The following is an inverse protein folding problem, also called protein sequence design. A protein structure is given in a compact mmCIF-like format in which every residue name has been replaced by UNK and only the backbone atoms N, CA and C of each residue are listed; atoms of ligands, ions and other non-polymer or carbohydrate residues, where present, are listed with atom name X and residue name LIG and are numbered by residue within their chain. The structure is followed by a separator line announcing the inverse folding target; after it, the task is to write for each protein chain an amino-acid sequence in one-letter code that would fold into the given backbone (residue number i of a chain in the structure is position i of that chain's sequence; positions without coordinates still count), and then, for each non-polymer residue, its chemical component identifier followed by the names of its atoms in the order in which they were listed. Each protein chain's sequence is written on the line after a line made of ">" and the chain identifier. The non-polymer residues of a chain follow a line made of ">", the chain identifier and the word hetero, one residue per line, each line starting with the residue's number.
data_IF_374146392201
#
_entry.id   IF_374146392201
#
_cell.length_a   1.000
_cell.length_b   1.000
_cell.length_c   1.000
_cell.angle_alpha   90.00
_cell.angle_beta   90.00
_cell.angle_gamma   90.00
#
_symmetry.space_group_name_H-M   'P 1'
#
loop_
_entity.id
_entity.type
_entity.pdbx_description
1 polymer ?
#
# COMPACT_ATOMS: atom_id res chain seq x y z
N UNK A 1 -2.97 31.33 65.96
CA UNK A 1 -2.33 30.20 66.47
C UNK A 1 -3.12 29.31 64.88
N UNK A 2 -2.57 29.92 64.00
CA UNK A 2 -3.49 29.37 62.78
C UNK A 2 -2.45 29.14 61.22
N UNK A 3 -1.61 29.47 61.61
CA UNK A 3 -0.21 29.16 60.16
C UNK A 3 0.33 27.88 60.35
N UNK A 4 0.93 27.48 61.61
CA UNK A 4 1.72 25.93 61.36
C UNK A 4 -0.28 24.78 60.93
N UNK A 5 -1.21 25.05 60.76
CA UNK A 5 -2.25 24.11 60.24
C UNK A 5 -1.89 24.41 58.88
N UNK A 6 -2.05 25.09 58.12
CA UNK A 6 -1.51 25.03 56.64
C UNK A 6 -0.43 24.78 56.18
N UNK A 7 0.42 24.89 56.55
CA UNK A 7 1.69 24.19 56.12
C UNK A 7 1.95 23.10 56.46
N UNK A 8 1.03 22.13 57.24
CA UNK A 8 1.09 20.55 57.09
C UNK A 8 0.48 20.39 55.43
N UNK A 9 -0.58 20.83 55.66
CA UNK A 9 -1.29 20.21 54.51
C UNK A 9 -0.98 20.35 53.04
N UNK A 10 -0.07 21.14 52.55
CA UNK A 10 0.99 21.70 51.75
C UNK A 10 1.73 21.25 51.53
N UNK A 11 2.37 20.51 52.75
CA UNK A 11 3.59 19.54 52.60
C UNK A 11 3.59 18.24 52.12
N UNK A 12 2.11 18.28 52.92
CA UNK A 12 1.42 16.94 52.61
C UNK A 12 1.17 16.56 51.02
N UNK A 13 0.77 17.70 50.63
CA UNK A 13 0.22 17.87 49.07
C UNK A 13 1.34 17.58 48.32
N UNK A 14 2.74 18.80 48.39
CA UNK A 14 3.40 17.85 47.65
C UNK A 14 4.18 16.90 47.51
N UNK A 15 4.45 15.97 48.66
CA UNK A 15 4.60 14.93 49.07
C UNK A 15 3.92 14.28 47.80
N UNK A 16 2.60 13.95 48.01
CA UNK A 16 1.94 12.85 46.88
C UNK A 16 1.83 13.26 45.94
N UNK A 17 2.57 14.50 45.21
CA UNK A 17 2.62 14.44 44.01
C UNK A 17 3.64 14.04 43.51
N UNK A 18 4.72 14.51 44.78
CA UNK A 18 6.29 13.35 43.76
C UNK A 18 6.41 12.17 44.08
N UNK A 19 5.05 11.07 44.65
CA UNK A 19 4.89 10.01 44.76
C UNK A 19 4.15 9.36 43.48
N UNK A 20 3.46 10.76 43.22
CA UNK A 20 2.39 10.04 41.73
C UNK A 20 3.73 10.45 40.40
N UNK A 21 4.38 11.34 40.74
CA UNK A 21 5.46 11.96 39.08
C UNK A 21 5.98 10.90 39.19
N UNK A 22 6.67 10.12 40.56
CA UNK A 22 7.98 8.98 40.67
C UNK A 22 7.24 7.75 40.03
N UNK A 23 5.70 7.15 40.39
CA UNK A 23 4.62 6.25 39.70
C UNK A 23 4.80 6.08 38.30
N UNK A 24 4.15 7.73 37.96
CA UNK A 24 4.24 7.61 36.66
C UNK A 24 5.11 7.74 35.64
N UNK A 25 6.29 8.43 35.97
CA UNK A 25 8.08 7.82 35.31
C UNK A 25 7.98 6.39 35.15
N UNK A 26 8.29 5.48 36.93
CA UNK A 26 8.04 4.07 36.74
C UNK A 26 7.19 3.53 35.52
N UNK A 27 6.07 3.85 35.82
CA UNK A 27 4.93 2.84 34.85
C UNK A 27 5.80 3.21 33.18
N UNK A 28 5.06 4.21 32.93
CA UNK A 28 5.83 4.69 31.82
C UNK A 28 7.73 4.27 31.18
N UNK A 29 8.64 3.81 31.85
CA UNK A 29 9.43 3.05 31.90
C UNK A 29 8.72 1.89 31.66
N UNK A 30 7.84 0.70 32.32
CA UNK A 30 7.84 -0.35 32.11
C UNK A 30 7.24 -0.82 31.23
N UNK A 31 6.15 0.09 30.69
CA UNK A 31 5.22 0.29 29.55
C UNK A 31 5.95 0.40 28.47
N UNK A 32 7.08 0.99 28.21
CA UNK A 32 8.10 1.18 27.02
C UNK A 32 9.37 0.25 26.97
N UNK A 33 9.65 -0.52 28.24
CA UNK A 33 10.55 -1.50 28.14
C UNK A 33 10.94 -2.47 26.68
N UNK A 34 9.28 -2.68 26.58
CA UNK A 34 9.12 -4.15 25.84
C UNK A 34 9.06 -3.47 24.15
N UNK A 35 8.96 -2.55 23.72
CA UNK A 35 9.41 -2.21 21.98
C UNK A 35 10.81 -1.22 22.41
N UNK A 36 11.46 -1.71 23.08
CA UNK A 36 12.80 -1.17 23.45
C UNK A 36 13.48 -2.32 22.74
N UNK A 37 12.58 -3.48 23.24
CA UNK A 37 13.41 -4.94 22.84
C UNK A 37 13.37 -5.14 21.27
N UNK A 38 11.96 -4.83 21.40
CA UNK A 38 11.73 -5.06 19.63
C UNK A 38 12.47 -4.13 18.59
N UNK A 39 12.25 -2.76 18.97
CA UNK A 39 13.38 -1.75 18.63
C UNK A 39 14.63 -2.25 17.95
N UNK A 40 15.68 -2.56 19.22
CA UNK A 40 16.52 -3.58 19.51
C UNK A 40 17.04 -4.68 18.24
N UNK A 41 16.09 -5.78 18.37
CA UNK A 41 16.13 -6.84 17.62
C UNK A 41 15.90 -6.62 16.19
N UNK A 42 14.93 -5.67 16.23
CA UNK A 42 14.88 -5.02 14.41
C UNK A 42 15.96 -4.53 14.15
N UNK A 43 16.93 -3.64 15.01
CA UNK A 43 18.38 -3.18 14.32
C UNK A 43 19.32 -4.21 14.33
N UNK A 44 19.44 -5.21 14.84
CA UNK A 44 19.99 -5.95 15.07
C UNK A 44 20.07 -7.10 13.96
N UNK A 45 18.90 -7.34 12.83
CA UNK A 45 18.37 -7.95 12.12
C UNK A 45 18.72 -7.32 10.37
N UNK A 46 18.33 -6.29 10.41
CA UNK A 46 19.20 -4.62 9.71
C UNK A 46 20.66 -5.26 9.47
N UNK A 47 21.30 -4.99 10.64
CA UNK A 47 22.97 -5.42 10.33
C UNK A 47 22.97 -6.67 10.03
N UNK A 48 22.21 -7.54 10.29
CA UNK A 48 23.05 -8.92 9.73
C UNK A 48 22.70 -8.69 8.58
N UNK A 49 21.40 -8.57 7.85
CA UNK A 49 20.99 -8.18 6.85
C UNK A 49 22.05 -7.50 5.90
N UNK A 50 22.55 -6.15 6.17
CA UNK A 50 23.41 -5.75 5.35
C UNK A 50 24.77 -6.00 5.37
N UNK A 51 25.11 -7.43 6.27
CA UNK A 51 26.04 -8.19 6.36
C UNK A 51 26.46 -9.20 5.74
N UNK A 52 25.19 -9.50 5.49
CA UNK A 52 25.00 -11.25 4.80
C UNK A 52 25.11 -10.99 3.18
N UNK A 53 24.18 -9.67 2.94
CA UNK A 53 24.01 -8.89 1.48
C UNK A 53 26.00 -8.29 0.73
N UNK A 54 26.46 -7.93 2.20
CA UNK A 54 27.60 -7.60 1.38
C UNK A 54 28.84 -8.75 1.35
N UNK A 55 28.41 -9.93 1.85
CA UNK A 55 29.47 -11.24 1.57
C UNK A 55 28.93 -11.71 0.34
N UNK A 56 28.09 -11.97 -0.07
CA UNK A 56 27.24 -12.26 -1.21
C UNK A 56 27.38 -11.70 -2.38
N UNK A 57 27.32 -10.17 -1.84
CA UNK A 57 27.86 -9.65 -3.25
C UNK A 57 29.14 -9.75 -3.65
N UNK A 58 30.10 -10.50 -3.03
CA UNK A 58 31.97 -10.16 -3.35
C UNK A 58 32.16 -11.70 -3.53
N UNK A 59 31.19 -12.71 -4.06
CA UNK A 59 31.01 -14.53 -4.15
C UNK A 59 30.75 -14.75 -5.34
N UNK A 60 31.64 -14.82 -6.89
CA UNK A 60 31.83 -15.98 -7.22
C UNK A 60 31.40 -15.62 -8.37
N UNK A 61 31.99 -15.86 -9.93
CA UNK A 61 31.83 -16.16 -11.21
C UNK A 61 31.08 -17.48 -11.48
N UNK A 62 30.22 -17.51 -13.09
CA UNK A 62 30.10 -18.75 -12.98
C UNK A 62 31.28 -19.80 -13.79
N UNK A 63 30.88 -20.73 -14.31
CA UNK A 63 30.12 -21.39 -15.27
C UNK A 63 29.67 -22.49 -15.16
N UNK A 64 28.46 -23.08 -15.86
CA UNK A 64 28.09 -24.29 -16.93
C UNK A 64 27.64 -25.62 -16.30
N UNK A 65 26.98 -26.10 -16.54
CA UNK A 65 26.84 -27.47 -16.99
C UNK A 65 25.48 -27.80 -17.91
N UNK A 66 25.78 -28.16 -19.23
CA UNK A 66 24.63 -28.99 -20.22
C UNK A 66 23.92 -30.29 -19.42
N UNK A 67 22.36 -30.16 -19.81
CA UNK A 67 21.94 -31.69 -20.22
C UNK A 67 21.31 -31.25 -20.81
N UNK A 68 20.34 -31.72 -22.29
CA UNK A 68 19.62 -32.06 -23.02
C UNK A 68 18.38 -33.20 -22.50
N UNK A 69 17.36 -32.47 -22.66
CA UNK A 69 16.65 -33.96 -23.32
C UNK A 69 15.07 -33.69 -24.28
N UNK A 70 15.29 -33.46 -25.11
CA UNK A 70 14.28 -33.19 -26.37
C UNK A 70 12.68 -34.23 -26.39
N UNK A 71 12.00 -33.78 -26.41
CA UNK A 71 10.54 -34.59 -27.21
C UNK A 71 9.41 -33.98 -28.13
N UNK A 72 9.56 -34.25 -29.05
CA UNK A 72 8.60 -33.67 -30.00
C UNK A 72 7.32 -34.13 -30.33
N UNK A 73 6.68 -33.20 -30.84
CA UNK A 73 4.99 -33.25 -31.45
C UNK A 73 4.64 -34.68 -31.94
N UNK A 74 3.12 -34.76 -32.38
CA UNK A 74 2.20 -34.09 -32.71
C UNK A 74 0.98 -33.50 -32.56
N UNK A 75 0.40 -32.50 -32.97
CA UNK A 75 -0.99 -32.33 -33.47
C UNK A 75 -1.95 -33.38 -33.48
N UNK A 76 -3.04 -32.84 -33.16
CA UNK A 76 -4.23 -33.44 -33.88
C UNK A 76 -5.19 -32.01 -34.21
N UNK A 77 -6.11 -31.77 -35.06
CA UNK A 77 -6.65 -30.89 -35.38
C UNK A 77 -8.14 -30.72 -34.99
N UNK A 78 -8.96 -29.89 -34.98
CA UNK A 78 -10.63 -29.77 -35.18
C UNK A 78 -11.33 -29.75 -34.18
N UNK A 79 -12.02 -28.53 -34.11
CA UNK A 79 -13.38 -28.24 -33.97
C UNK A 79 -13.70 -26.78 -34.50
N UNK A 80 -14.63 -26.84 -35.39
CA UNK A 80 -15.02 -25.79 -36.54
C UNK A 80 -16.09 -25.22 -35.29
N UNK A 81 -16.33 -23.56 -35.22
CA UNK A 81 -17.86 -23.10 -35.55
C UNK A 81 -17.94 -21.92 -35.91
N UNK A 82 -18.79 -21.67 -36.87
CA UNK A 82 -19.30 -20.58 -38.30
C UNK A 82 -19.20 -19.07 -37.50
N UNK A 83 -18.78 -18.16 -37.89
CA UNK A 83 -19.54 -16.86 -38.20
C UNK A 83 -18.75 -16.79 -39.50
N UNK A 84 -20.15 -15.98 -40.39
CA UNK A 84 -20.74 -15.47 -41.85
C UNK A 84 -20.13 -14.35 -41.90
N UNK A 85 -19.27 -14.20 -43.34
CA UNK A 85 -18.80 -13.10 -43.19
C UNK A 85 -19.89 -11.51 -43.90
N UNK A 86 -19.80 -10.81 -43.20
CA UNK A 86 -20.44 -9.24 -43.87
C UNK A 86 -19.61 -8.41 -45.08
N UNK A 87 -19.42 -9.25 -46.29
CA UNK A 87 -18.68 -8.05 -47.35
C UNK A 87 -19.51 -6.63 -47.18
N UNK A 88 -18.92 -5.65 -47.04
CA UNK A 88 -19.42 -4.52 -48.09
C UNK A 88 -18.26 -4.16 -48.55
N UNK A 89 -18.06 -3.74 -49.66
CA UNK A 89 -16.97 -3.45 -51.01
C UNK A 89 -17.12 -1.94 -50.57
N UNK A 90 -16.07 -0.93 -49.90
CA UNK A 90 -16.21 0.64 -50.76
C UNK A 90 -14.77 0.97 -51.06
N UNK A 91 -14.12 1.21 -52.28
CA UNK A 91 -13.24 1.20 -53.27
C UNK A 91 -12.39 1.93 -52.20
N UNK A 92 -10.76 1.86 -52.74
CA UNK A 92 -9.72 2.54 -51.89
C UNK A 92 -9.17 3.86 -52.36
N UNK A 93 -8.59 4.81 -51.41
CA UNK A 93 -8.35 5.64 -51.95
C UNK A 93 -6.66 6.07 -51.52
N UNK A 94 -5.73 6.33 -52.35
CA UNK A 94 -3.94 6.25 -52.13
C UNK A 94 -4.01 7.93 -51.79
N UNK A 95 -3.50 8.31 -50.67
CA UNK A 95 -2.57 9.14 -50.45
C UNK A 95 -1.16 8.90 -49.81
N UNK A 96 -0.47 8.92 -50.50
CA UNK A 96 0.70 9.17 -49.98
C UNK A 96 1.19 9.17 -48.41
N UNK A 97 2.54 8.43 -48.53
CA UNK A 97 3.29 9.19 -47.30
C UNK A 97 3.78 9.90 -46.88
N UNK A 98 3.96 9.53 -45.66
CA UNK A 98 5.06 10.52 -45.09
C UNK A 98 5.63 9.43 -44.23
N UNK A 99 6.94 8.68 -44.41
CA UNK A 99 7.66 8.22 -43.28
C UNK A 99 8.45 9.47 -42.51
N UNK A 100 7.49 9.25 -41.10
CA UNK A 100 8.50 9.46 -40.22
C UNK A 100 8.90 8.71 -39.32
N UNK A 101 10.03 8.01 -39.95
CA UNK A 101 11.30 7.74 -39.53
C UNK A 101 12.10 8.68 -38.76
N UNK A 102 11.66 9.23 -37.49
CA UNK A 102 12.58 9.77 -36.85
C UNK A 102 12.40 9.51 -35.78
N UNK A 103 13.56 9.66 -35.07
CA UNK A 103 14.21 8.70 -33.61
C UNK A 103 13.38 7.90 -33.05
N UNK A 104 13.24 6.47 -33.26
CA UNK A 104 13.21 5.96 -31.80
C UNK A 104 14.51 5.44 -31.69
N UNK A 105 14.97 6.44 -30.70
CA UNK A 105 15.92 6.09 -29.70
C UNK A 105 15.18 5.16 -29.08
N UNK A 106 16.08 3.81 -28.95
CA UNK A 106 15.71 3.19 -28.20
C UNK A 106 15.45 3.01 -26.73
N UNK A 107 14.88 3.91 -26.04
CA UNK A 107 14.49 4.01 -24.46
C UNK A 107 15.10 2.61 -23.84
N UNK A 108 16.13 2.88 -23.37
CA UNK A 108 16.63 1.45 -22.28
C UNK A 108 15.66 0.97 -21.69
N UNK A 109 14.64 -0.17 -22.40
CA UNK A 109 13.40 -0.58 -21.50
C UNK A 109 14.18 -1.01 -19.45
N UNK A 110 13.70 0.02 -18.71
CA UNK A 110 14.41 -0.35 -17.33
C UNK A 110 13.67 -0.68 -16.69
N UNK A 111 14.01 -2.02 -15.97
CA UNK A 111 13.34 -3.41 -15.80
C UNK A 111 13.63 -3.01 -14.05
N UNK A 112 12.10 -3.78 -13.66
CA UNK A 112 12.25 -3.99 -11.62
C UNK A 112 13.38 -4.45 -11.26
N UNK A 113 14.18 -4.22 -10.16
CA UNK A 113 15.33 -4.59 -9.61
C UNK A 113 14.64 -5.91 -8.49
N UNK A 114 13.45 -5.95 -8.53
CA UNK A 114 12.85 -6.66 -7.60
C UNK A 114 12.08 -7.73 -8.25
N UNK A 115 11.87 -7.89 -9.19
CA UNK A 115 11.82 -8.83 -10.62
C UNK A 115 10.45 -8.79 -10.72
N UNK A 116 9.30 -7.65 -11.19
CA UNK A 116 8.21 -7.09 -11.44
C UNK A 116 8.23 -6.77 -13.21
N UNK A 117 9.34 -6.94 -13.49
CA UNK A 117 9.31 -7.18 -15.05
C UNK A 117 9.85 -5.59 -15.35
N UNK A 118 9.60 -4.99 -16.88
CA UNK A 118 9.62 -3.15 -17.21
C UNK A 118 8.51 -2.12 -16.27
N UNK A 119 9.17 -0.98 -15.92
CA UNK A 119 8.65 -0.10 -15.41
C UNK A 119 7.30 0.50 -16.31
N UNK A 120 6.01 0.56 -15.79
CA UNK A 120 5.14 1.08 -16.64
C UNK A 120 5.55 2.46 -16.78
N UNK A 121 4.99 2.98 -17.78
CA UNK A 121 5.28 3.74 -18.39
C UNK A 121 4.25 5.02 -17.67
N UNK A 122 5.06 6.42 -17.65
CA UNK A 122 4.16 7.29 -16.51
C UNK A 122 3.39 8.36 -17.56
N UNK A 123 2.33 8.81 -16.87
CA UNK A 123 1.83 9.94 -17.75
C UNK A 123 2.16 11.08 -17.60
N UNK A 124 1.98 12.07 -18.44
CA UNK A 124 2.58 13.07 -18.38
C UNK A 124 2.31 14.22 -17.72
N UNK A 125 1.20 13.67 -17.21
CA UNK A 125 0.54 14.49 -16.39
C UNK A 125 0.27 13.94 -15.00
N UNK A 126 1.07 12.64 -14.65
CA UNK A 126 1.53 12.32 -12.80
C UNK A 126 2.11 13.39 -12.52
N UNK A 127 1.93 13.42 -10.95
CA UNK A 127 2.91 14.81 -10.35
C UNK A 127 4.31 14.14 -10.02
N UNK A 128 4.82 12.56 -10.10
CA UNK A 128 5.89 12.35 -9.66
C UNK A 128 6.93 11.59 -11.06
N UNK A 129 7.32 12.61 -12.33
CA UNK A 129 7.79 11.92 -13.15
C UNK A 129 8.93 10.76 -12.94
N UNK A 130 9.44 11.78 -11.82
CA UNK A 130 11.18 10.90 -11.68
C UNK A 130 10.37 9.49 -10.24
N UNK A 131 9.42 8.84 -10.14
CA UNK A 131 8.97 7.94 -9.35
C UNK A 131 9.90 6.91 -9.29
N UNK A 132 10.26 6.14 -10.44
CA UNK A 132 11.56 5.13 -10.49
C UNK A 132 12.90 5.06 -10.58
N UNK A 133 13.30 6.40 -10.93
CA UNK A 133 14.46 7.07 -10.42
C UNK A 133 15.39 6.17 -9.10
N UNK A 134 14.44 7.09 -8.13
CA UNK A 134 15.01 6.25 -6.48
C UNK A 134 14.06 5.01 -5.99
N UNK A 135 14.41 3.94 -6.72
CA UNK A 135 13.54 2.51 -6.25
C UNK A 135 14.33 2.61 -4.75
N UNK A 136 13.25 2.42 -4.06
CA UNK A 136 13.27 1.67 -2.91
C UNK A 136 13.73 0.40 -2.72
N UNK A 137 14.84 -0.40 -1.52
CA UNK A 137 14.63 -1.63 -1.77
C UNK A 137 13.89 -2.56 -1.29
N UNK A 138 12.42 -1.78 -0.26
CA UNK A 138 11.88 -2.66 -0.23
C UNK A 138 10.28 -2.44 -2.18
N UNK A 139 10.33 -4.00 -2.11
CA UNK A 139 9.49 -4.15 -3.02
C UNK A 139 8.08 -3.29 -2.81
N UNK A 140 7.16 -3.04 -1.69
CA UNK A 140 6.33 -2.85 -1.54
C UNK A 140 6.07 -1.38 -2.02
N UNK A 141 7.14 -0.60 -2.02
CA UNK A 141 7.18 0.81 -2.57
C UNK A 141 7.12 0.82 -4.12
N UNK A 142 7.85 -0.53 -4.91
CA UNK A 142 7.77 -0.18 -6.29
C UNK A 142 6.26 -0.67 -6.61
N UNK A 143 5.44 -1.74 -5.71
CA UNK A 143 4.07 -2.14 -6.31
C UNK A 143 3.04 -0.77 -5.79
N UNK A 144 3.51 -0.46 -4.87
CA UNK A 144 2.71 0.86 -4.37
C UNK A 144 2.80 1.76 -6.07
N UNK A 145 3.87 2.21 -6.36
CA UNK A 145 3.74 3.27 -7.52
C UNK A 145 3.18 2.83 -8.93
N UNK A 146 3.42 1.45 -8.95
CA UNK A 146 3.15 0.74 -9.99
C UNK A 146 1.01 0.78 -9.78
N UNK A 147 0.83 0.54 -8.65
CA UNK A 147 -0.64 0.57 -8.65
C UNK A 147 -1.45 2.04 -9.15
N UNK A 148 -0.67 2.88 -8.29
CA UNK A 148 -1.29 4.77 -8.54
C UNK A 148 -1.02 5.03 -9.64
N UNK A 149 0.39 4.73 -10.66
CA UNK A 149 0.54 5.17 -12.14
C UNK A 149 -0.80 4.16 -12.58
N UNK A 150 -1.43 2.78 -12.74
CA UNK A 150 -2.19 2.22 -13.31
C UNK A 150 -3.33 2.78 -12.73
N UNK A 151 -4.25 3.01 -11.60
CA UNK A 151 -5.05 3.76 -11.23
C UNK A 151 -5.12 5.02 -11.81
N UNK A 152 -4.65 6.27 -12.32
CA UNK A 152 -4.07 7.15 -12.54
C UNK A 152 -4.32 7.07 -14.36
N UNK A 153 -3.89 6.48 -14.64
CA UNK A 153 -4.04 5.76 -16.49
C UNK A 153 -5.61 5.20 -16.52
N UNK A 154 -6.48 4.54 -15.43
CA UNK A 154 -7.51 4.55 -15.56
C UNK A 154 -8.71 5.74 -14.87
N UNK A 155 -8.34 6.71 -14.92
CA UNK A 155 -8.51 7.95 -14.53
C UNK A 155 -8.86 8.10 -13.46
N UNK A 156 -8.32 7.64 -12.12
CA UNK A 156 -8.61 7.35 -10.69
C UNK A 156 -7.27 7.93 -10.05
N UNK A 157 -7.58 9.41 -9.51
CA UNK A 157 -6.76 10.61 -9.48
C UNK A 157 -6.37 9.94 -7.95
N UNK A 158 -4.99 9.77 -7.14
CA UNK A 158 -4.61 9.44 -6.07
C UNK A 158 -3.29 10.58 -5.40
N UNK A 159 -3.97 10.73 -4.21
CA UNK A 159 -3.22 11.79 -3.13
C UNK A 159 -1.85 10.80 -2.84
N UNK A 160 -2.12 9.82 -2.15
CA UNK A 160 -1.05 8.73 -1.87
C UNK A 160 -1.42 7.65 -1.92
N UNK A 161 -1.14 6.37 -1.45
CA UNK A 161 -1.23 4.68 -1.10
C UNK A 161 -0.72 4.33 0.23
N UNK A 162 -1.70 3.93 0.90
CA UNK A 162 -1.07 2.93 2.09
C UNK A 162 -1.08 1.28 2.15
N UNK A 163 -0.24 0.67 2.40
CA UNK A 163 -0.30 -0.71 2.65
C UNK A 163 -0.39 -1.54 3.87
N UNK A 164 -1.52 -2.25 4.29
CA UNK A 164 -1.54 -3.00 5.07
C UNK A 164 -2.34 -4.44 4.85
N UNK A 165 -1.71 -5.84 5.37
CA UNK A 165 -1.80 -6.87 5.38
C UNK A 165 -1.88 -7.33 3.83
N UNK A 166 -0.63 -6.73 2.99
CA UNK A 166 -0.58 -7.25 1.61
C UNK A 166 -1.70 -6.67 0.84
N UNK A 167 -2.77 -5.59 1.36
CA UNK A 167 -3.27 -5.02 0.12
C UNK A 167 -3.56 -3.58 0.63
N UNK A 168 -3.45 -3.02 -0.60
CA UNK A 168 -2.73 -1.16 -0.90
C UNK A 168 -4.10 -0.40 -1.12
N UNK A 169 -4.45 0.61 -0.25
CA UNK A 169 -5.61 1.72 -0.24
C UNK A 169 -5.25 2.58 -0.23
N UNK A 170 -5.46 3.06 -1.91
CA UNK A 170 -5.36 4.50 -2.81
C UNK A 170 -6.30 5.84 -1.40
N UNK A 171 -5.51 6.27 -1.12
CA UNK A 171 -5.83 8.10 -0.98
C UNK A 171 -6.39 8.73 -2.01
N UNK A 172 -7.67 8.24 -2.50
CA UNK A 172 -9.07 9.20 -3.32
C UNK A 172 -9.58 10.06 -2.60
N UNK A 173 -9.36 11.37 -3.07
CA UNK A 173 -10.44 12.44 -2.78
C UNK A 173 -11.99 12.29 -2.64
N UNK A 174 -12.09 12.15 -1.16
CA UNK A 174 -13.77 12.02 -0.76
C UNK A 174 -13.75 10.92 -0.38
N UNK A 175 -12.81 9.86 -0.19
CA UNK A 175 -12.82 8.28 -0.37
C UNK A 175 -12.39 8.22 1.02
N UNK A 176 -12.93 7.24 2.02
CA UNK A 176 -13.01 6.67 3.49
C UNK A 176 -12.80 5.03 3.50
N UNK A 177 -12.14 4.27 3.83
CA UNK A 177 -11.90 3.14 3.69
C UNK A 177 -11.86 2.80 5.42
N UNK A 178 -13.48 1.92 6.22
CA UNK A 178 -13.59 1.44 7.17
C UNK A 178 -13.17 0.09 7.70
N UNK A 179 -12.75 -0.21 8.66
CA UNK A 179 -12.68 -1.65 8.91
C UNK A 179 -13.44 -1.54 10.58
N UNK A 180 -14.24 -2.50 10.31
CA UNK A 180 -15.18 -2.85 11.25
C UNK A 180 -14.65 -4.34 12.20
N UNK A 181 -15.08 -4.59 13.08
CA UNK A 181 -15.03 -5.38 13.63
C UNK A 181 -16.69 -5.63 14.39
N UNK A 182 -16.87 -7.42 13.99
CA UNK A 182 -18.64 -7.56 14.37
C UNK A 182 -18.35 -8.34 15.73
N UNK A 183 -19.10 -7.16 16.57
CA UNK A 183 -19.29 -7.82 18.24
C UNK A 183 -20.62 -8.89 18.37
N UNK A 184 -20.60 -9.48 18.50
CA UNK A 184 -21.68 -10.58 19.27
C UNK A 184 -22.17 -10.47 20.46
N UNK A 185 -23.34 -9.62 20.75
CA UNK A 185 -23.24 -9.48 22.37
C UNK A 185 -24.42 -10.54 23.16
N UNK A 186 -24.85 -11.35 22.08
CA UNK A 186 -26.12 -12.47 22.47
C UNK A 186 -27.49 -11.83 22.24
N UNK A 187 -27.73 -10.70 22.12
CA UNK A 187 -28.83 -9.72 22.15
C UNK A 187 -28.94 -9.34 20.45
N UNK A 188 -27.93 -9.07 19.97
CA UNK A 188 -27.53 -9.21 18.59
C UNK A 188 -26.14 -8.70 18.11
N UNK A 189 -25.76 -8.31 17.04
CA UNK A 189 -24.76 -7.97 16.10
C UNK A 189 -24.72 -6.35 16.18
N UNK A 190 -23.73 -5.90 16.60
CA UNK A 190 -23.03 -4.25 16.77
C UNK A 190 -21.81 -4.54 15.71
N UNK A 191 -21.84 -3.77 14.76
CA UNK A 191 -20.58 -3.71 14.07
C UNK A 191 -19.43 -2.14 14.94
N UNK A 192 -18.50 -2.49 14.66
CA UNK A 192 -17.36 -1.47 15.74
C UNK A 192 -16.51 -1.00 14.92
N UNK A 193 -15.98 0.06 14.43
CA UNK A 193 -15.24 0.74 13.49
C UNK A 193 -13.75 0.41 14.02
N UNK A 194 -12.73 -0.20 13.63
CA UNK A 194 -11.63 -0.58 14.61
C UNK A 194 -10.72 0.28 13.85
N UNK A 195 -10.73 0.64 12.79
CA UNK A 195 -9.76 1.74 12.08
C UNK A 195 -10.35 2.57 10.90
N UNK A 196 -9.69 3.57 10.51
CA UNK A 196 -10.26 4.76 9.69
C UNK A 196 -8.93 5.22 8.90
N UNK A 197 -8.96 5.11 7.33
CA UNK A 197 -8.01 5.45 6.28
C UNK A 197 -8.76 5.82 5.09
N UNK A 198 -7.89 6.59 4.98
CA UNK A 198 -8.26 7.17 3.04
C UNK A 198 -8.17 8.93 3.22
N UNK A 199 -9.16 9.84 2.82
CA UNK A 199 -8.90 11.63 2.37
C UNK A 199 -8.74 11.69 3.48
N UNK A 200 -7.39 12.68 4.04
CA UNK A 200 -7.42 13.69 5.19
C UNK A 200 -8.36 14.63 5.41
N UNK A 201 -8.52 15.45 3.78
CA UNK A 201 -9.86 15.84 4.09
C UNK A 201 -11.31 15.75 4.75
N UNK A 202 -11.45 14.55 4.08
CA UNK A 202 -12.46 13.30 4.53
C UNK A 202 -12.57 13.10 5.58
N UNK A 203 -11.47 12.58 6.42
CA UNK A 203 -10.88 12.43 7.38
C UNK A 203 -11.29 13.13 8.32
N UNK A 204 -11.16 14.43 8.26
CA UNK A 204 -11.40 15.73 9.42
C UNK A 204 -12.99 16.06 9.06
N UNK A 205 -13.55 16.13 8.39
CA UNK A 205 -14.77 16.23 8.82
C UNK A 205 -16.00 15.62 9.09
N UNK A 206 -15.42 14.03 9.29
CA UNK A 206 -15.95 13.10 10.34
C UNK A 206 -15.73 13.54 11.72
N UNK A 207 -14.71 14.11 11.95
CA UNK A 207 -14.90 14.79 13.73
C UNK A 207 -15.84 14.99 14.54
N UNK A 208 -17.02 15.28 14.07
CA UNK A 208 -18.30 15.66 14.55
C UNK A 208 -18.90 13.89 14.88
N UNK A 209 -18.75 13.15 14.18
CA UNK A 209 -19.42 12.32 13.54
C UNK A 209 -19.72 10.96 15.29
N UNK A 210 -21.18 10.84 15.95
CA UNK A 210 -20.43 9.96 17.25
C UNK A 210 -20.61 8.48 16.20
N UNK A 211 -18.98 7.82 17.14
CA UNK A 211 -18.94 6.83 16.65
C UNK A 211 -19.34 5.11 17.21
N UNK A 212 -20.36 6.03 18.28
CA UNK A 212 -20.81 4.90 19.05
C UNK A 212 -22.21 4.38 18.66
N UNK A 213 -22.81 5.22 17.59
CA UNK A 213 -23.88 4.81 16.52
C UNK A 213 -23.35 3.22 15.78
N UNK A 214 -24.26 2.46 15.45
CA UNK A 214 -24.12 1.27 14.72
C UNK A 214 -23.64 2.26 13.35
N UNK A 215 -23.08 2.17 11.84
CA UNK A 215 -22.53 1.87 10.87
C UNK A 215 -23.80 2.98 10.31
N UNK A 216 -24.84 1.85 10.39
CA UNK A 216 -26.41 2.11 9.39
C UNK A 216 -26.95 3.50 9.87
N UNK A 217 -26.53 3.64 11.21
CA UNK A 217 -27.37 5.13 11.86
C UNK A 217 -26.42 6.41 11.45
N UNK A 218 -25.28 5.62 11.01
CA UNK A 218 -24.04 6.96 10.76
C UNK A 218 -24.31 7.99 9.46
N UNK A 219 -24.99 8.76 9.65
CA UNK A 219 -25.02 9.70 8.59
C UNK A 219 -23.75 9.95 8.17
N UNK A 220 -22.93 9.70 6.76
CA UNK A 220 -22.16 10.63 6.06
C UNK A 220 -22.37 12.03 5.67
N UNK A 221 -21.40 12.75 5.31
CA UNK A 221 -21.79 14.25 4.37
C UNK A 221 -21.91 13.24 2.96
N UNK A 222 -22.52 13.83 2.25
CA UNK A 222 -22.89 13.33 0.63
C UNK A 222 -22.00 13.33 0.18
N UNK A 223 -20.61 14.07 -0.28
CA UNK A 223 -19.51 14.10 -0.38
C UNK A 223 -18.47 13.27 -0.12
N UNK A 224 -18.68 12.13 1.06
CA UNK A 224 -17.95 11.07 1.24
C UNK A 224 -18.56 9.79 0.47
N UNK A 225 -17.85 9.38 0.10
CA UNK A 225 -17.46 7.61 -0.32
C UNK A 225 -17.27 6.93 0.81
N UNK A 226 -17.99 6.34 1.71
CA UNK A 226 -17.57 5.01 2.69
C UNK A 226 -17.40 3.85 1.78
N UNK A 227 -16.20 3.24 2.24
CA UNK A 227 -15.94 1.99 1.48
C UNK A 227 -15.74 0.64 2.69
N UNK A 228 -16.33 -0.26 2.93
CA UNK A 228 -15.38 -1.16 3.89
C UNK A 228 -14.21 -1.62 3.43
N UNK A 229 -12.67 -1.47 4.11
CA UNK A 229 -11.09 -2.00 3.98
C UNK A 229 -11.62 -3.17 3.42
N UNK A 230 -12.59 -4.08 3.60
CA UNK A 230 -11.72 -5.43 3.09
C UNK A 230 -12.32 -5.71 1.91
N UNK A 231 -13.05 -4.50 1.00
CA UNK A 231 -13.76 -4.36 -0.31
C UNK A 231 -13.06 -3.63 -0.86
N UNK A 232 -12.16 -2.48 -0.10
CA UNK A 232 -11.72 -1.66 -0.98
C UNK A 232 -10.17 -1.67 -1.18
N UNK A 233 -9.93 -3.27 -0.13
CA UNK A 233 -8.30 -3.03 -0.35
C UNK A 233 -8.02 -3.48 -2.00
N UNK A 234 -6.72 -2.87 -2.51
CA UNK A 234 -6.55 -3.54 -3.51
C UNK A 234 -5.25 -4.63 -3.44
N UNK A 235 -5.57 -5.67 -3.80
CA UNK A 235 -4.48 -6.79 -3.85
C UNK A 235 -3.41 -6.32 -5.23
N UNK A 236 -1.89 -5.96 -4.75
CA UNK A 236 -1.09 -5.38 -5.81
C UNK A 236 -0.80 -6.74 -7.29
N UNK A 237 -0.64 -7.39 -6.78
CA UNK A 237 -0.40 -8.78 -7.38
C UNK A 237 -1.45 -9.13 -8.57
N UNK A 238 -2.63 -9.61 -8.35
CA UNK A 238 -3.90 -9.45 -8.92
C UNK A 238 -4.08 -7.97 -9.79
N UNK A 239 -4.27 -6.88 -9.39
CA UNK A 239 -4.59 -5.77 -9.80
C UNK A 239 -3.06 -5.18 -11.24
N UNK A 240 -2.12 -5.20 -10.79
CA UNK A 240 -1.08 -5.66 -11.76
C UNK A 240 -0.99 -6.54 -12.49
N UNK A 241 -1.53 -7.55 -12.77
CA UNK A 241 -1.35 -8.83 -13.45
C UNK A 241 0.33 -9.26 -13.52
N UNK A 242 0.50 -9.51 -12.13
CA UNK A 242 2.10 -9.99 -11.97
C UNK A 242 1.72 -11.37 -11.03
N UNK A 243 2.60 -12.14 -11.43
CA UNK A 243 2.74 -13.59 -11.07
C UNK A 243 3.51 -13.24 -9.33
N UNK A 244 3.06 -13.75 -8.07
CA UNK A 244 4.01 -13.74 -6.95
C UNK A 244 4.62 -15.12 -6.63
N UNK A 245 5.97 -14.25 -6.85
CA UNK A 245 7.18 -15.44 -6.44
C UNK A 245 7.40 -16.02 -5.16
#
# INVERSE_FOLDING_TARGET
>A
MAIGFYTKWIISGIVLLIIVSVGCVLWFRYDTAPYRQEASETAELIRQRETTQKADANGEAAPAAEAAAESETPTVEKQRTNITPVTKDIEPTQAQTHLSTENAETAEVRVSPHGFGPFPEVPEDYPHQDVFETISDDPAYELMDRVRIKLWKQGVQTIGIHGEGGLFYPTIPGTIYIEHERIDYGNGVVFSSRSLSGDPEALQSLGQINWNLPLEQISFPSNIKVIDAKEGGINPYIFLDLQKE
#
